data_IF_328194309288
#
_entry.id   IF_328194309288
#
_cell.length_a   1.000
_cell.length_b   1.000
_cell.length_c   1.000
_cell.angle_alpha   90.00
_cell.angle_beta   90.00
_cell.angle_gamma   90.00
#
_symmetry.space_group_name_H-M   'P 1'
#
loop_
_entity.id
_entity.type
_entity.pdbx_description
1 polymer ?
#
# COMPACT_ATOMS: atom_id res chain seq x y z
N UNK A 1 22.01 -14.93 5.88
CA UNK A 1 22.08 -12.87 5.48
C UNK A 1 21.00 -12.87 4.80
N UNK A 2 20.13 -11.96 4.99
CA UNK A 2 18.96 -11.38 4.43
C UNK A 2 19.38 -10.97 3.40
N UNK A 3 18.87 -11.45 2.28
CA UNK A 3 18.88 -10.41 1.22
C UNK A 3 18.45 -9.10 0.71
N UNK A 4 19.85 -8.24 0.47
CA UNK A 4 18.80 -6.61 0.59
C UNK A 4 17.65 -6.79 -0.36
N UNK A 5 17.00 -5.97 0.10
CA UNK A 5 15.52 -5.37 0.13
C UNK A 5 15.51 -5.05 -1.47
N UNK A 6 16.44 -3.90 -1.78
CA UNK A 6 16.75 -4.09 -3.26
C UNK A 6 16.86 -4.81 -4.25
N UNK A 7 17.19 -6.03 -3.64
CA UNK A 7 17.37 -7.42 -4.53
C UNK A 7 16.13 -8.11 -4.74
N UNK A 8 15.08 -7.78 -4.11
CA UNK A 8 13.64 -8.70 -4.48
C UNK A 8 13.19 -7.94 -5.20
N UNK A 9 12.32 -8.92 -5.55
CA UNK A 9 11.32 -9.25 -6.46
C UNK A 9 10.36 -7.58 -6.52
N UNK A 10 9.65 -8.13 -5.04
CA UNK A 10 8.82 -6.92 -4.54
C UNK A 10 9.06 -5.60 -4.75
N UNK A 11 10.47 -5.12 -4.39
CA UNK A 11 11.20 -3.61 -4.74
C UNK A 11 11.61 -3.10 -5.95
N UNK A 12 11.62 -4.22 -7.17
CA UNK A 12 11.13 -3.73 -8.33
C UNK A 12 10.12 -3.93 -8.74
N UNK A 13 9.03 -3.98 -8.30
CA UNK A 13 7.94 -4.04 -8.76
C UNK A 13 7.26 -2.51 -7.78
N UNK A 14 8.12 -1.93 -6.60
CA UNK A 14 7.44 -0.99 -5.94
C UNK A 14 8.02 0.20 -7.24
N UNK A 15 9.01 0.03 -7.29
CA UNK A 15 9.60 1.01 -8.54
C UNK A 15 8.49 0.79 -9.61
N UNK A 16 8.55 -0.06 -10.31
CA UNK A 16 7.59 0.44 -11.49
C UNK A 16 6.65 0.96 -11.10
N UNK A 17 5.65 0.58 -10.02
CA UNK A 17 4.51 1.02 -9.43
C UNK A 17 5.01 2.98 -9.46
N UNK A 18 5.73 3.11 -8.47
CA UNK A 18 6.17 4.76 -8.53
C UNK A 18 6.44 5.23 -9.60
N UNK A 19 7.00 4.68 -11.04
CA UNK A 19 6.99 5.25 -12.57
C UNK A 19 5.55 5.31 -13.00
N UNK A 20 4.73 4.28 -12.78
CA UNK A 20 3.73 4.09 -13.53
C UNK A 20 2.34 5.16 -12.66
N UNK A 21 2.48 5.60 -11.60
CA UNK A 21 1.65 6.69 -10.59
C UNK A 21 1.77 7.53 -10.70
N UNK A 22 3.68 8.12 -11.50
CA UNK A 22 4.23 9.35 -11.71
C UNK A 22 3.81 9.91 -12.85
N UNK A 23 3.37 8.96 -13.65
CA UNK A 23 2.62 9.45 -15.10
C UNK A 23 1.18 10.14 -15.11
N UNK A 24 1.21 11.43 -16.04
CA UNK A 24 0.58 12.61 -16.25
C UNK A 24 -1.15 11.90 -16.67
N UNK A 25 -1.20 10.33 -16.95
CA UNK A 25 -2.12 9.65 -17.12
C UNK A 25 -2.48 9.03 -16.11
N UNK A 26 -1.87 8.64 -15.12
CA UNK A 26 -2.37 7.85 -14.42
C UNK A 26 -3.73 8.81 -13.61
N UNK A 27 -4.72 7.57 -13.92
CA UNK A 27 -5.97 8.06 -13.08
C UNK A 27 -6.42 6.96 -11.71
N UNK A 28 -6.41 7.10 -10.39
CA UNK A 28 -6.68 6.36 -9.37
C UNK A 28 -7.90 6.05 -9.63
N UNK A 29 -8.74 6.86 -9.45
CA UNK A 29 -10.27 6.19 -9.96
C UNK A 29 -10.59 4.88 -10.84
N UNK A 30 -10.06 5.11 -11.64
CA UNK A 30 -9.62 3.89 -13.28
C UNK A 30 -9.01 3.09 -12.93
N UNK A 31 -8.10 3.04 -11.95
CA UNK A 31 -7.39 1.79 -11.37
C UNK A 31 -7.95 1.14 -10.35
N UNK A 32 -8.67 1.76 -9.32
CA UNK A 32 -9.90 1.38 -8.72
C UNK A 32 -11.21 1.21 -9.25
N UNK A 33 -11.58 1.22 -9.88
CA UNK A 33 -12.66 0.57 -10.86
C UNK A 33 -12.45 -0.85 -11.44
N UNK A 34 -11.04 -0.81 -11.92
CA UNK A 34 -10.67 -1.99 -12.64
C UNK A 34 -10.57 -3.37 -11.35
N UNK A 35 -10.71 -3.04 -10.03
CA UNK A 35 -10.46 -4.12 -8.53
C UNK A 35 -11.62 -4.92 -9.15
N UNK A 36 -12.51 -4.84 -9.31
CA UNK A 36 -13.64 -5.92 -9.23
C UNK A 36 -13.30 -6.70 -10.22
N UNK A 37 -12.94 -6.76 -11.37
CA UNK A 37 -12.24 -7.49 -12.53
C UNK A 37 -11.37 -8.56 -12.17
N UNK A 38 -10.29 -8.43 -11.42
CA UNK A 38 -9.53 -9.58 -10.69
C UNK A 38 -10.37 -10.44 -9.98
N UNK A 39 -9.49 -11.37 -10.13
CA UNK A 39 -9.57 -12.93 -9.15
C UNK A 39 -9.87 -12.52 -8.00
N UNK A 40 -11.09 -12.85 -7.54
CA UNK A 40 -11.25 -13.17 -5.96
C UNK A 40 -10.18 -12.92 -5.08
N UNK A 41 -9.27 -13.91 -5.36
CA UNK A 41 -8.28 -14.21 -4.48
C UNK A 41 -7.33 -13.23 -4.24
N UNK A 42 -7.10 -12.55 -5.46
CA UNK A 42 -6.28 -11.26 -5.89
C UNK A 42 -7.09 -10.25 -5.25
N UNK A 43 -7.70 -10.06 -5.39
CA UNK A 43 -8.58 -9.11 -4.51
C UNK A 43 -8.30 -9.10 -3.39
N UNK A 44 -8.45 -10.00 -2.26
CA UNK A 44 -8.31 -10.11 -1.04
C UNK A 44 -6.34 -9.87 -0.96
N UNK A 45 -5.57 -10.54 -1.76
CA UNK A 45 -4.37 -9.88 -1.88
C UNK A 45 -3.97 -8.70 -2.16
N UNK A 46 -4.19 -8.04 -2.57
CA UNK A 46 -4.23 -6.35 -3.44
C UNK A 46 -4.66 -5.62 -1.86
N UNK A 47 -5.74 -6.02 -1.14
CA UNK A 47 -6.01 -5.78 0.45
C UNK A 47 -4.95 -5.53 1.34
N UNK A 48 -4.39 -6.51 1.22
CA UNK A 48 -3.58 -7.39 2.17
C UNK A 48 -1.91 -6.11 2.06
N UNK A 49 -1.97 -6.31 1.16
CA UNK A 49 -0.38 -5.41 0.16
C UNK A 49 -0.96 -3.94 0.15
N UNK A 50 -2.25 -3.08 -0.11
CA UNK A 50 -2.97 -1.66 0.58
C UNK A 50 -2.68 -1.86 2.04
N UNK A 51 -3.26 -2.79 3.04
CA UNK A 51 -3.18 -2.45 4.46
C UNK A 51 -1.32 -2.76 4.66
N UNK A 52 -0.43 -3.25 3.96
CA UNK A 52 0.85 -3.49 4.18
C UNK A 52 1.91 -1.98 4.82
N UNK A 53 1.07 -1.43 2.61
CA UNK A 53 1.45 -0.04 2.28
C UNK A 53 0.63 0.97 3.69
N UNK A 54 -0.21 1.35 4.29
CA UNK A 54 -0.75 1.95 4.93
C UNK A 54 -0.09 1.88 6.62
N UNK A 55 0.66 0.92 6.63
CA UNK A 55 1.00 0.62 8.02
C UNK A 55 2.83 0.62 8.05
N UNK A 56 3.39 0.82 6.69
CA UNK A 56 4.28 1.84 6.72
C UNK A 56 4.82 3.13 6.44
N UNK A 57 3.65 3.93 6.37
CA UNK A 57 3.09 5.19 5.81
C UNK A 57 2.79 5.58 7.45
N UNK A 58 2.07 5.24 8.16
CA UNK A 58 1.98 4.99 9.68
C UNK A 58 2.79 4.85 10.32
N UNK A 59 4.00 4.79 10.27
CA UNK A 59 5.12 4.51 10.81
C UNK A 59 6.09 5.45 11.44
N UNK A 60 5.95 6.17 12.69
CA UNK A 60 6.80 7.57 13.31
C UNK A 60 8.00 7.46 13.31
N UNK A 61 8.77 6.29 12.85
CA UNK A 61 10.21 6.23 12.99
C UNK A 61 10.95 6.90 11.35
N UNK A 62 9.84 6.96 10.37
CA UNK A 62 9.87 7.52 9.32
C UNK A 62 10.14 8.91 9.48
N UNK A 63 10.96 10.10 8.79
CA UNK A 63 11.11 10.89 8.04
C UNK A 63 9.99 11.56 7.66
N UNK A 64 9.12 12.22 7.91
CA UNK A 64 8.04 13.06 6.46
C UNK A 64 8.28 14.71 6.23
N UNK A 65 8.08 14.62 5.54
CA UNK A 65 8.09 16.29 5.10
C UNK A 65 6.18 17.03 4.65
N UNK A 66 6.38 18.29 4.43
CA UNK A 66 4.88 18.45 4.29
C UNK A 66 4.37 18.32 3.00
N UNK A 67 4.85 17.32 1.90
CA UNK A 67 3.87 16.47 1.22
C UNK A 67 3.23 15.74 1.34
N UNK A 68 3.83 14.53 2.25
CA UNK A 68 3.62 13.50 2.80
C UNK A 68 2.50 13.45 3.79
N UNK A 69 2.80 14.58 5.04
CA UNK A 69 2.32 14.68 6.04
C UNK A 69 1.50 14.83 6.32
N UNK A 70 0.04 14.78 5.47
CA UNK A 70 -1.29 14.63 4.98
C UNK A 70 -1.76 12.92 5.21
N UNK A 71 -1.32 12.42 4.24
CA UNK A 71 -0.77 10.74 4.42
C UNK A 71 -0.42 10.11 5.21
N UNK A 72 0.33 10.84 6.02
CA UNK A 72 1.36 9.97 7.04
C UNK A 72 -0.03 10.25 8.22
N UNK A 73 -0.68 11.42 8.57
CA UNK A 73 -1.87 11.34 9.62
C UNK A 73 -2.77 10.70 9.64
N UNK A 74 -3.36 10.87 8.16
CA UNK A 74 -4.18 9.36 7.86
C UNK A 74 -4.19 8.12 7.57
N UNK A 75 -2.73 7.44 7.86
CA UNK A 75 -2.57 6.25 7.88
C UNK A 75 -2.41 5.66 9.25
N UNK A 76 -2.42 6.87 10.30
CA UNK A 76 -2.34 6.12 11.70
C UNK A 76 -3.57 6.36 12.14
N UNK A 77 -4.14 7.07 11.41
CA UNK A 77 -5.58 7.16 12.11
C UNK A 77 -6.35 5.53 11.53
N UNK A 78 -5.91 5.24 10.33
CA UNK A 78 -6.46 4.17 9.97
C UNK A 78 -5.88 2.94 10.36
N UNK A 79 -4.65 3.00 10.69
CA UNK A 79 -3.58 2.09 11.37
C UNK A 79 -4.67 1.69 13.30
N UNK A 80 -4.80 2.74 13.69
CA UNK A 80 -5.53 3.03 14.90
C UNK A 80 -6.70 2.19 14.64
N UNK A 81 -8.00 2.36 14.38
CA UNK A 81 -8.86 1.70 13.71
C UNK A 81 -9.34 0.36 13.58
N UNK A 82 -7.88 -0.03 12.35
CA UNK A 82 -7.65 -1.17 12.09
C UNK A 82 -6.99 -2.06 13.10
N UNK A 83 -6.25 -1.75 13.95
CA UNK A 83 -5.37 -2.35 15.71
C UNK A 83 -7.10 -2.96 15.99
N UNK A 84 -8.14 -1.79 16.42
CA UNK A 84 -9.14 -2.57 17.21
C UNK A 84 -9.68 -3.13 16.73
N UNK A 85 -10.24 -2.74 15.54
CA UNK A 85 -11.82 -3.08 14.89
C UNK A 85 -11.61 -4.07 13.07
N UNK A 86 -10.25 -4.34 12.99
CA UNK A 86 -9.83 -5.31 12.33
C UNK A 86 -10.34 -6.46 12.18
N UNK A 87 -10.29 -7.01 10.77
CA UNK A 87 -10.86 -8.28 10.41
C UNK A 87 -9.59 -9.12 9.93
N UNK A 88 -9.82 -10.33 10.19
CA UNK A 88 -9.13 -11.28 9.58
C UNK A 88 -9.16 -11.32 8.14
N UNK A 89 -7.96 -11.47 7.37
CA UNK A 89 -7.98 -11.46 6.00
C UNK A 89 -6.83 -12.65 5.67
N UNK A 90 -7.84 -14.48 5.51
CA UNK A 90 -7.06 -15.09 5.20
C UNK A 90 -6.42 -15.19 4.01
N UNK A 91 -5.19 -16.04 3.91
CA UNK A 91 -4.51 -16.35 2.53
C UNK A 91 -5.41 -17.83 1.66
N UNK A 92 -5.94 -17.71 1.13
CA UNK A 92 -7.36 -18.49 0.20
C UNK A 92 -6.13 -18.87 -0.78
#
# INVERSE_FOLDING_TARGET
MEKDIRESREYRLAKDWEMAVNSFSFNPERFAAAIPDMHPTLQQSLYRLIKACIKVMADETRRYDDRNRASHEEAKQIMEFLNENGRNIPFI
#
